data_IF_002792678601
#
_entry.id   IF_002792678601
#
_cell.length_a   1.000
_cell.length_b   1.000
_cell.length_c   1.000
_cell.angle_alpha   90.00
_cell.angle_beta   90.00
_cell.angle_gamma   90.00
#
_symmetry.space_group_name_H-M   'P 1'
#
loop_
_entity.id
_entity.type
_entity.pdbx_description
1 polymer ?
#
# COMPACT_ATOMS: atom_id res chain seq x y z
N UNK A 1 -0.85 26.25 -17.05
CA UNK A 1 -1.83 25.05 -17.52
C UNK A 1 -1.36 24.15 -16.23
N UNK A 2 -2.61 23.87 -15.60
CA UNK A 2 -2.37 22.98 -14.68
C UNK A 2 -2.58 21.46 -15.70
N UNK A 3 -1.70 20.20 -15.14
CA UNK A 3 -1.86 19.67 -16.22
C UNK A 3 -3.27 18.63 -15.99
N UNK A 4 -4.52 18.26 -16.91
CA UNK A 4 -5.49 17.57 -16.96
C UNK A 4 -5.57 15.94 -16.67
N UNK A 5 -3.96 15.60 -16.41
CA UNK A 5 -3.54 14.20 -16.64
C UNK A 5 -3.50 13.33 -14.93
N UNK A 6 -3.34 14.16 -14.03
CA UNK A 6 -3.32 14.07 -12.25
C UNK A 6 -5.21 13.61 -12.31
N UNK A 7 -5.16 12.15 -12.28
CA UNK A 7 -5.93 12.14 -11.43
C UNK A 7 -6.67 12.58 -9.78
N UNK A 8 -5.19 11.90 -8.85
CA UNK A 8 -5.47 12.43 -7.67
C UNK A 8 -5.54 13.49 -7.40
N UNK A 9 -4.97 14.76 -7.80
CA UNK A 9 -4.65 16.27 -7.58
C UNK A 9 -6.06 16.87 -8.26
N UNK A 10 -6.72 16.52 -9.55
CA UNK A 10 -8.17 16.72 -9.55
C UNK A 10 -9.40 15.88 -8.68
N UNK A 11 -9.43 15.06 -8.25
CA UNK A 11 -10.41 14.67 -7.75
C UNK A 11 -10.25 15.10 -5.81
N UNK A 12 -9.14 15.35 -5.35
CA UNK A 12 -8.66 16.18 -3.92
C UNK A 12 -8.92 17.32 -4.26
N UNK A 13 -9.47 17.97 -5.07
CA UNK A 13 -9.17 19.85 -5.40
C UNK A 13 -7.76 20.30 -5.04
N UNK A 14 -6.86 19.41 -5.20
CA UNK A 14 -5.20 19.91 -4.65
C UNK A 14 -5.36 21.38 -4.99
N UNK A 15 -5.68 22.26 -5.91
CA UNK A 15 -5.34 23.61 -6.03
C UNK A 15 -5.78 24.17 -5.37
N UNK A 16 -6.84 23.90 -4.50
CA UNK A 16 -7.30 24.79 -3.66
C UNK A 16 -6.04 25.07 -2.23
N UNK A 17 -5.51 24.54 -2.18
CA UNK A 17 -3.57 24.95 -1.46
C UNK A 17 -2.92 25.07 -2.07
N UNK A 18 -2.09 26.27 -2.30
CA UNK A 18 -0.58 26.27 -2.95
C UNK A 18 0.19 25.80 -2.64
N UNK A 19 0.43 25.59 -1.17
CA UNK A 19 1.00 24.68 -0.24
C UNK A 19 0.50 23.40 -0.81
N UNK A 20 0.07 22.46 -0.97
CA UNK A 20 -0.32 21.17 -1.51
C UNK A 20 0.25 21.01 -2.81
N UNK A 21 0.01 22.58 -3.67
CA UNK A 21 0.01 22.49 -4.91
C UNK A 21 1.37 22.55 -4.96
N UNK A 22 2.19 23.16 -4.61
CA UNK A 22 3.84 23.72 -4.83
C UNK A 22 4.40 22.36 -3.86
N UNK A 23 4.27 21.41 -3.00
CA UNK A 23 4.64 20.62 -2.46
C UNK A 23 4.81 19.08 -3.46
N UNK A 24 3.37 18.93 -4.46
CA UNK A 24 3.36 18.01 -5.26
C UNK A 24 4.04 18.21 -6.47
N UNK A 25 4.05 19.47 -6.67
CA UNK A 25 5.36 19.60 -8.03
C UNK A 25 6.94 19.44 -7.45
N UNK A 26 7.67 19.40 -5.80
CA UNK A 26 8.32 18.91 -5.94
C UNK A 26 8.34 17.72 -5.54
N UNK A 27 7.27 17.12 -5.73
CA UNK A 27 7.21 15.22 -6.00
C UNK A 27 6.82 15.25 -6.75
N UNK A 28 6.81 15.67 -8.07
CA UNK A 28 6.34 15.08 -9.10
C UNK A 28 6.65 13.85 -9.92
N UNK A 29 7.99 13.20 -9.44
CA UNK A 29 8.10 12.01 -9.85
C UNK A 29 7.36 11.00 -8.82
N UNK A 30 6.97 11.06 -8.54
CA UNK A 30 6.18 10.25 -7.00
C UNK A 30 4.65 10.36 -7.84
N UNK A 31 3.63 11.24 -8.30
CA UNK A 31 3.30 12.04 -8.72
C UNK A 31 2.57 11.33 -10.29
N UNK A 32 4.10 11.59 -10.96
CA UNK A 32 3.75 10.83 -12.38
C UNK A 32 3.73 9.34 -12.33
N UNK A 33 5.00 8.58 -11.40
CA UNK A 33 4.59 7.01 -11.55
C UNK A 33 3.42 6.45 -10.85
N UNK A 34 2.87 7.37 -9.89
CA UNK A 34 1.42 7.15 -9.15
C UNK A 34 0.47 7.09 -10.92
N UNK A 35 0.37 8.05 -11.70
CA UNK A 35 -0.57 8.03 -12.69
C UNK A 35 0.09 6.88 -13.75
N UNK A 36 0.84 6.59 -14.06
CA UNK A 36 1.40 5.89 -14.75
C UNK A 36 1.15 4.45 -14.26
N UNK A 37 1.01 3.92 -12.96
CA UNK A 37 0.34 3.12 -12.39
C UNK A 37 -1.08 2.60 -12.52
N UNK A 38 -1.80 3.55 -12.63
CA UNK A 38 -3.28 3.82 -13.14
C UNK A 38 -3.19 3.39 -14.54
N UNK A 39 -2.55 4.01 -14.90
CA UNK A 39 -2.63 3.86 -16.78
C UNK A 39 -2.23 2.33 -17.10
N UNK A 40 -1.62 1.90 -16.79
CA UNK A 40 -0.76 0.43 -16.85
C UNK A 40 -1.70 -0.11 -16.33
N UNK A 41 -2.63 -0.38 -15.02
CA UNK A 41 -3.51 -0.87 -14.73
C UNK A 41 -5.36 -0.59 -15.53
N UNK A 42 -5.50 0.49 -15.84
CA UNK A 42 -6.58 0.71 -16.60
C UNK A 42 -6.62 1.09 -18.04
N UNK A 43 -5.72 1.07 -18.92
CA UNK A 43 -5.98 1.31 -19.98
C UNK A 43 -5.15 0.05 -20.64
N UNK A 44 -4.36 -1.05 -20.71
CA UNK A 44 -4.13 -1.99 -20.78
C UNK A 44 -5.47 -2.86 -21.26
N UNK A 45 -5.66 -4.03 -22.38
CA UNK A 45 -6.25 -4.15 -23.01
C UNK A 45 -6.22 -6.07 -22.43
N UNK A 46 -6.33 -6.39 -21.91
CA UNK A 46 -6.03 -7.87 -21.70
C UNK A 46 -7.13 -9.30 -21.28
N UNK A 47 -7.40 -9.79 -22.07
CA UNK A 47 -8.63 -10.79 -22.36
C UNK A 47 -9.24 -11.57 -20.95
N UNK A 48 -7.65 -11.90 -20.24
CA UNK A 48 -8.05 -12.53 -18.88
C UNK A 48 -8.40 -11.51 -17.67
N UNK A 49 -8.45 -10.14 -17.90
CA UNK A 49 -8.91 -9.52 -17.21
C UNK A 49 -8.98 -8.23 -17.12
N UNK A 50 -10.87 -8.10 -17.72
CA UNK A 50 -11.09 -7.22 -18.94
C UNK A 50 -11.28 -5.87 -17.91
N UNK A 51 -11.45 -4.51 -18.69
CA UNK A 51 -11.23 -3.27 -18.30
C UNK A 51 -12.73 -2.61 -17.69
N UNK A 52 -13.96 -3.04 -17.66
CA UNK A 52 -14.84 -3.30 -17.22
C UNK A 52 -15.37 -3.93 -16.12
N UNK A 53 -14.24 -5.07 -15.61
CA UNK A 53 -14.24 -6.01 -14.45
C UNK A 53 -13.35 -4.92 -13.80
N UNK A 54 -12.06 -5.07 -13.93
CA UNK A 54 -11.53 -3.99 -13.26
C UNK A 54 -12.04 -2.48 -12.82
N UNK A 55 -12.45 -2.18 -13.34
CA UNK A 55 -13.01 -0.56 -13.21
C UNK A 55 -14.75 -0.77 -12.07
N UNK A 56 -14.99 -2.04 -12.45
CA UNK A 56 -16.06 -2.55 -10.90
C UNK A 56 -15.53 -2.85 -10.18
N UNK A 57 -14.45 -3.44 -10.17
CA UNK A 57 -13.47 -4.03 -8.75
C UNK A 57 -12.70 -2.74 -8.35
N UNK A 58 -12.41 -2.21 -9.21
CA UNK A 58 -11.80 -0.30 -8.13
C UNK A 58 -13.49 0.62 -7.90
N UNK A 59 -14.19 0.68 -8.67
CA UNK A 59 -15.40 0.75 -7.77
C UNK A 59 -15.46 0.17 -6.00
N UNK A 60 -16.07 -0.77 -6.44
CA UNK A 60 -16.40 -1.32 -4.85
C UNK A 60 -15.25 -0.97 -4.09
N UNK A 61 -14.17 -1.53 -4.46
CA UNK A 61 -12.89 -1.05 -3.52
C UNK A 61 -13.32 0.79 -2.82
N UNK A 62 -13.49 1.32 -3.84
CA UNK A 62 -12.83 3.03 -3.29
C UNK A 62 -14.55 3.34 -2.26
N UNK A 63 -15.41 2.36 -2.67
CA UNK A 63 -16.95 2.42 -2.27
C UNK A 63 -16.31 1.72 -0.39
N UNK A 64 -15.74 1.02 -0.35
CA UNK A 64 -15.53 0.24 0.83
C UNK A 64 -14.17 1.45 1.62
N UNK A 65 -13.28 1.83 0.75
CA UNK A 65 -12.24 2.90 1.34
C UNK A 65 -13.11 3.98 1.75
N UNK A 66 -14.73 4.25 1.26
CA UNK A 66 -14.87 5.69 1.74
C UNK A 66 -14.69 6.48 0.83
N UNK A 67 -13.82 6.40 -0.84
CA UNK A 67 -13.86 7.60 -1.56
C UNK A 67 -14.89 7.30 -2.64
N UNK A 68 -15.98 8.14 -2.22
CA UNK A 68 -17.23 8.49 -3.16
C UNK A 68 -16.63 8.99 -4.51
N UNK A 69 -15.75 10.04 -4.18
CA UNK A 69 -15.36 10.27 -5.99
C UNK A 69 -14.34 9.65 -6.67
N UNK A 70 -13.48 8.56 -6.11
CA UNK A 70 -13.03 7.97 -6.87
C UNK A 70 -13.93 6.97 -7.15
N UNK A 71 -14.63 6.42 -6.53
CA UNK A 71 -15.77 5.57 -6.65
C UNK A 71 -16.82 5.84 -7.93
N UNK A 72 -17.29 7.55 -7.85
CA UNK A 72 -17.53 7.91 -9.05
C UNK A 72 -16.97 7.59 -10.06
N UNK A 73 -15.23 8.11 -10.51
CA UNK A 73 -14.72 7.66 -11.15
C UNK A 73 -14.80 6.96 -12.18
N UNK A 74 -14.67 5.59 -11.25
CA UNK A 74 -14.55 4.34 -11.59
C UNK A 74 -16.03 3.72 -11.94
N UNK A 75 -17.12 4.44 -11.59
CA UNK A 75 -18.25 4.03 -12.08
C UNK A 75 -18.27 4.43 -13.67
N UNK A 76 -17.73 5.73 -13.95
CA UNK A 76 -17.95 6.61 -15.19
C UNK A 76 -17.04 5.63 -16.15
N UNK A 77 -16.12 4.65 -16.15
CA UNK A 77 -15.21 4.08 -16.73
C UNK A 77 -15.81 3.14 -17.57
N UNK A 78 -16.85 2.60 -17.19
CA UNK A 78 -17.72 1.07 -17.00
C UNK A 78 -18.39 0.82 -18.67
N UNK A 79 -18.04 0.55 -19.52
CA UNK A 79 -18.87 0.88 -20.66
C UNK A 79 -19.97 -0.18 -20.17
N UNK A 80 -19.97 -1.51 -20.12
CA UNK A 80 -21.31 -1.65 -19.43
C UNK A 80 -20.89 -2.54 -18.10
N UNK A 81 -22.06 -2.64 -17.69
CA UNK A 81 -21.88 -3.39 -16.23
C UNK A 81 -21.39 -5.11 -16.50
N UNK A 82 -20.53 -6.03 -16.11
CA UNK A 82 -20.24 -7.23 -16.16
C UNK A 82 -21.42 -8.08 -15.37
N UNK A 83 -21.40 -8.91 -15.68
CA UNK A 83 -22.35 -9.99 -15.87
C UNK A 83 -22.05 -10.54 -14.53
N UNK A 84 -22.54 -11.00 -13.10
CA UNK A 84 -22.17 -11.79 -12.23
C UNK A 84 -21.57 -13.19 -12.67
N UNK A 85 -20.60 -13.56 -12.57
CA UNK A 85 -20.16 -14.96 -12.77
C UNK A 85 -19.10 -15.33 -11.53
N UNK A 86 -19.11 -16.75 -11.22
CA UNK A 86 -18.58 -17.52 -10.29
C UNK A 86 -16.90 -16.77 -10.18
N UNK A 87 -16.29 -16.56 -11.69
CA UNK A 87 -15.45 -15.80 -11.51
C UNK A 87 -15.04 -14.25 -10.79
N UNK A 88 -15.56 -13.62 -11.20
CA UNK A 88 -15.53 -12.37 -10.72
C UNK A 88 -16.01 -12.64 -9.22
N UNK A 89 -17.14 -13.18 -9.17
CA UNK A 89 -17.46 -13.26 -7.58
C UNK A 89 -16.05 -13.63 -6.69
N UNK A 90 -15.64 -14.73 -7.27
CA UNK A 90 -14.47 -14.63 -6.69
C UNK A 90 -12.85 -13.69 -6.19
N UNK A 91 -13.37 -12.89 -7.25
CA UNK A 91 -12.08 -11.37 -7.19
C UNK A 91 -13.09 -10.93 -6.37
N UNK A 92 -13.96 -10.30 -6.27
CA UNK A 92 -14.78 -9.74 -5.38
C UNK A 92 -14.48 -10.30 -3.91
N UNK A 93 -14.52 -11.58 -3.23
CA UNK A 93 -14.70 -11.94 -1.78
C UNK A 93 -12.68 -11.79 -2.09
N UNK A 94 -11.84 -12.24 -2.90
CA UNK A 94 -10.50 -11.58 -2.74
C UNK A 94 -10.13 -10.17 -2.47
N UNK A 95 -11.24 -9.12 -3.43
CA UNK A 95 -10.90 -7.46 -2.97
C UNK A 95 -11.44 -7.23 -2.02
N UNK A 96 -12.42 -7.73 -1.04
CA UNK A 96 -12.93 -7.56 0.08
C UNK A 96 -11.80 -8.54 1.64
N UNK A 97 -11.61 -9.13 1.49
CA UNK A 97 -10.45 -9.68 1.90
C UNK A 97 -8.86 -8.85 2.35
N UNK A 98 -8.27 -8.34 1.01
CA UNK A 98 -7.78 -7.36 0.71
C UNK A 98 -7.98 -6.06 0.94
N UNK A 99 -8.82 -5.60 1.14
CA UNK A 99 -9.19 -4.47 1.59
C UNK A 99 -9.51 -4.20 3.07
N UNK A 100 -10.18 -5.23 3.92
CA UNK A 100 -10.66 -4.98 5.31
C UNK A 100 -9.70 -5.81 6.13
N UNK A 101 -9.75 -7.01 5.44
CA UNK A 101 -8.22 -8.17 6.76
C UNK A 101 -7.41 -8.68 6.03
N UNK A 102 -6.35 -8.40 4.98
CA UNK A 102 -5.35 -8.93 4.74
C UNK A 102 -4.61 -10.02 5.02
N UNK A 103 -4.40 -9.81 6.90
CA UNK A 103 -3.44 -10.88 7.25
C UNK A 103 -4.35 -11.92 6.90
N UNK A 104 -5.78 -12.36 7.13
CA UNK A 104 -6.73 -13.76 7.58
C UNK A 104 -6.35 -14.54 5.53
N UNK A 105 -5.71 -13.78 4.95
CA UNK A 105 -5.33 -14.35 3.19
C UNK A 105 -4.71 -15.38 3.95
N UNK A 106 -4.87 -16.80 2.62
CA UNK A 106 -4.22 -17.83 2.90
C UNK A 106 -4.29 -18.68 1.40
N UNK A 107 -3.18 -19.67 1.34
CA UNK A 107 -3.16 -20.43 -0.07
C UNK A 107 -4.57 -20.36 -0.60
N UNK A 108 -5.31 -21.44 0.20
CA UNK A 108 -6.67 -21.76 0.08
C UNK A 108 -7.55 -20.30 -0.99
N UNK A 109 -7.23 -19.74 -0.33
CA UNK A 109 -7.98 -17.86 -1.30
C UNK A 109 -7.29 -18.00 -2.71
N UNK A 110 -6.26 -18.08 -2.69
CA UNK A 110 -5.46 -18.17 -4.27
C UNK A 110 -5.99 -19.34 -4.89
N UNK A 111 -6.10 -20.43 -4.42
CA UNK A 111 -6.11 -21.89 -4.87
C UNK A 111 -8.00 -21.60 -5.76
N UNK A 112 -8.76 -21.07 -4.69
CA UNK A 112 -10.06 -20.58 -5.07
C UNK A 112 -10.13 -19.87 -6.16
N UNK A 113 -10.00 -19.12 -6.52
CA UNK A 113 -9.49 -17.72 -7.65
C UNK A 113 -9.25 -18.61 -8.91
N UNK A 114 -8.13 -19.36 -8.70
CA UNK A 114 -7.19 -20.46 -9.77
C UNK A 114 -8.75 -21.19 -10.22
N UNK A 115 -9.41 -22.30 -9.27
CA UNK A 115 -10.67 -22.64 -9.69
C UNK A 115 -11.59 -22.42 -9.73
N UNK A 116 -11.76 -20.60 -10.02
CA UNK A 116 -12.93 -19.69 -10.74
C UNK A 116 -12.66 -19.69 -11.96
N UNK A 117 -11.26 -20.12 -12.30
CA UNK A 117 -10.80 -19.99 -13.75
C UNK A 117 -9.30 -19.07 -13.67
N UNK A 118 -9.09 -18.18 -12.92
CA UNK A 118 -7.95 -16.92 -13.06
C UNK A 118 -7.09 -17.47 -13.57
N UNK A 119 -6.03 -17.24 -14.40
CA UNK A 119 -4.34 -17.56 -14.34
C UNK A 119 -4.15 -17.24 -13.30
N UNK A 120 -2.30 -17.88 -13.14
CA UNK A 120 -1.39 -16.97 -11.91
C UNK A 120 -1.38 -15.66 -12.49
N UNK A 121 -1.14 -15.19 -13.64
CA UNK A 121 -0.76 -13.80 -13.89
C UNK A 121 -2.10 -12.98 -13.75
N UNK A 122 -3.23 -13.29 -13.88
CA UNK A 122 -4.50 -12.40 -13.53
C UNK A 122 -4.72 -12.22 -12.47
N UNK A 123 -4.27 -13.33 -11.30
CA UNK A 123 -4.46 -13.14 -10.21
C UNK A 123 -3.31 -12.28 -9.41
N UNK A 124 -2.13 -12.21 -10.09
CA UNK A 124 -1.06 -11.26 -9.48
C UNK A 124 -1.50 -9.64 -10.01
N UNK A 125 -2.32 -9.18 -11.38
CA UNK A 125 -2.74 -8.56 -11.81
C UNK A 125 -3.91 -7.75 -10.74
N UNK A 126 -5.03 -8.56 -10.55
CA UNK A 126 -6.00 -8.48 -9.65
C UNK A 126 -5.49 -8.13 -8.12
N UNK A 127 -4.69 -8.37 -7.37
CA UNK A 127 -3.88 -8.24 -6.31
C UNK A 127 -3.29 -6.78 -6.31
N UNK A 128 -2.78 -6.63 -7.59
CA UNK A 128 -2.09 -5.40 -7.61
C UNK A 128 -3.03 -4.33 -8.41
N UNK A 129 -3.89 -4.75 -8.80
CA UNK A 129 -4.96 -3.28 -8.81
C UNK A 129 -5.81 -3.64 -7.45
N UNK A 130 -6.30 -4.13 -6.54
CA UNK A 130 -6.59 -3.97 -5.34
C UNK A 130 -5.96 -2.64 -4.60
N UNK A 131 -4.44 -3.53 -4.36
CA UNK A 131 -3.64 -3.05 -3.59
C UNK A 131 -3.46 -1.55 -3.77
N UNK A 132 -3.44 -1.23 -5.16
CA UNK A 132 -3.50 0.55 -5.58
C UNK A 132 -4.40 0.88 -5.76
N UNK A 133 -5.96 0.38 -6.04
CA UNK A 133 -7.01 1.21 -5.17
C UNK A 133 -7.46 1.35 -3.74
N UNK A 134 -6.71 0.69 -3.12
CA UNK A 134 -6.53 0.88 -1.81
C UNK A 134 -5.26 1.93 -1.21
N UNK A 135 -4.21 1.62 -1.60
CA UNK A 135 -3.38 3.29 -1.82
C UNK A 135 -3.74 4.77 -2.31
N UNK A 136 -4.41 4.37 -3.47
CA UNK A 136 -5.22 5.59 -4.29
C UNK A 136 -6.13 6.10 -3.04
N UNK A 137 -7.10 5.71 -2.96
CA UNK A 137 -8.00 5.91 -1.81
C UNK A 137 -7.47 6.53 -0.62
N UNK A 138 -6.57 6.20 0.18
CA UNK A 138 -5.74 6.86 1.23
C UNK A 138 -4.95 7.85 0.81
N UNK A 139 -4.59 7.78 -0.17
CA UNK A 139 -3.80 9.15 -1.00
C UNK A 139 -4.52 9.98 -1.44
N UNK A 140 -5.66 9.89 -1.86
CA UNK A 140 -6.94 10.78 -1.62
C UNK A 140 -7.05 11.71 -0.77
N UNK A 141 -7.51 10.67 0.40
CA UNK A 141 -8.08 10.92 1.63
C UNK A 141 -6.78 11.95 2.12
N UNK A 142 -5.59 11.54 2.08
CA UNK A 142 -4.29 12.51 2.88
C UNK A 142 -4.35 13.80 1.66
N UNK A 143 -4.89 13.88 0.47
CA UNK A 143 -4.74 15.23 -0.48
C UNK A 143 -5.36 15.86 -0.23
N UNK A 144 -6.85 15.49 0.41
CA UNK A 144 -8.04 16.02 1.09
C UNK A 144 -7.97 16.94 2.39
N UNK A 145 -7.00 16.19 3.34
CA UNK A 145 -6.99 16.86 4.70
C UNK A 145 -5.95 18.07 4.22
N UNK A 146 -4.62 17.45 3.31
CA UNK A 146 -4.04 18.34 2.86
C UNK A 146 -4.46 20.30 2.31
N UNK A 147 -5.12 20.08 2.08
CA UNK A 147 -6.31 20.68 1.03
C UNK A 147 -7.15 21.59 2.23
N UNK A 148 -7.36 21.04 3.06
CA UNK A 148 -8.24 21.59 4.27
C UNK A 148 -9.58 21.30 4.45
N UNK A 149 -9.95 19.91 4.00
CA UNK A 149 -11.30 19.16 4.59
C UNK A 149 -11.07 18.97 5.97
N UNK A 150 -12.38 18.67 6.50
CA UNK A 150 -11.47 18.61 8.20
C UNK A 150 -12.75 17.34 8.56
N UNK A 151 -12.25 16.28 8.60
CA UNK A 151 -13.14 15.20 8.94
C UNK A 151 -13.46 15.30 10.65
N UNK A 152 -14.39 14.79 10.73
CA UNK A 152 -14.64 14.27 12.48
C UNK A 152 -13.58 13.61 13.51
N UNK A 153 -13.42 13.93 14.48
CA UNK A 153 -12.24 13.48 15.26
C UNK A 153 -12.47 12.07 15.14
N UNK A 154 -11.41 11.24 14.95
CA UNK A 154 -11.74 9.36 15.12
C UNK A 154 -11.01 8.18 16.51
N UNK A 155 -11.62 7.59 17.03
CA UNK A 155 -11.37 6.84 18.02
C UNK A 155 -9.62 6.40 16.97
N UNK A 156 -8.66 6.27 17.95
CA UNK A 156 -7.56 5.50 17.84
C UNK A 156 -7.44 4.38 17.17
N UNK A 157 -6.34 4.08 15.86
CA UNK A 157 -6.46 2.36 15.20
C UNK A 157 -5.59 1.68 16.37
N UNK A 158 -5.77 0.59 16.51
CA UNK A 158 -5.26 -0.29 17.08
C UNK A 158 -4.14 -1.12 16.67
N UNK A 159 -3.11 -1.53 16.55
CA UNK A 159 -2.87 -2.26 16.23
C UNK A 159 -3.69 -4.06 15.77
N UNK A 160 -3.12 -4.26 14.33
CA UNK A 160 -4.06 -5.86 14.09
C UNK A 160 -3.34 -6.63 14.64
N UNK A 161 -4.17 -7.77 14.27
CA UNK A 161 -3.90 -9.28 14.53
C UNK A 161 -2.94 -9.63 13.14
N UNK A 162 -2.16 -10.35 13.52
CA UNK A 162 -1.23 -11.48 12.72
C UNK A 162 -1.04 -12.98 12.30
N UNK A 163 -0.69 -13.81 11.24
CA UNK A 163 -0.71 -15.03 11.70
C UNK A 163 -0.04 -15.57 12.44
N UNK A 164 -0.46 -16.70 13.68
CA UNK A 164 0.09 -16.65 14.39
C UNK A 164 0.84 -18.57 14.57
N UNK A 165 0.43 -19.31 12.95
CA UNK A 165 1.03 -20.48 12.70
C UNK A 165 2.67 -20.58 13.41
N UNK A 166 2.77 -21.27 13.67
CA UNK A 166 4.32 -21.84 13.68
C UNK A 166 5.31 -21.88 12.39
N UNK A 167 4.76 -22.77 11.24
CA UNK A 167 5.04 -23.24 10.27
C UNK A 167 4.19 -22.00 8.90
N UNK A 168 5.15 -22.02 7.75
CA UNK A 168 4.63 -21.33 6.66
C UNK A 168 3.80 -22.64 6.22
N UNK A 169 3.37 -22.14 5.02
CA UNK A 169 2.68 -23.47 3.99
C UNK A 169 3.73 -24.09 3.38
N UNK A 170 4.91 -23.77 3.05
CA UNK A 170 5.96 -24.69 2.39
C UNK A 170 6.66 -25.14 3.77
N UNK A 171 6.04 -24.95 5.45
CA UNK A 171 6.83 -25.72 6.40
C UNK A 171 8.19 -25.17 6.71
N UNK A 172 8.53 -23.80 6.44
CA UNK A 172 9.69 -22.94 7.16
C UNK A 172 8.95 -22.15 8.84
N UNK A 173 9.96 -22.56 9.37
CA UNK A 173 9.57 -21.47 10.38
C UNK A 173 9.05 -20.06 10.63
N UNK A 174 8.00 -19.96 11.18
CA UNK A 174 7.29 -18.25 10.28
C UNK A 174 7.53 -17.33 12.02
N UNK A 175 7.61 -15.94 11.45
CA UNK A 175 8.13 -15.61 12.07
C UNK A 175 6.53 -15.43 13.79
N UNK A 176 7.41 -15.36 15.05
CA UNK A 176 6.72 -15.92 16.09
C UNK A 176 5.83 -14.16 16.58
N UNK A 177 6.87 -13.23 16.20
CA UNK A 177 5.85 -11.99 16.44
C UNK A 177 6.72 -10.95 15.53
N UNK A 178 6.66 -9.54 15.50
CA UNK A 178 6.61 -8.49 15.16
C UNK A 178 8.25 -8.40 15.55
N UNK A 179 9.16 -8.10 14.68
CA UNK A 179 10.68 -8.29 14.99
C UNK A 179 11.69 -7.26 14.11
N UNK A 180 12.81 -6.81 14.64
CA UNK A 180 13.78 -5.89 13.77
C UNK A 180 14.68 -6.93 12.65
N UNK A 181 14.79 -7.73 12.72
CA UNK A 181 15.27 -9.38 11.97
C UNK A 181 15.02 -9.44 10.75
N UNK A 182 16.25 -9.90 9.94
CA UNK A 182 16.11 -9.95 8.59
C UNK A 182 14.86 -11.45 8.39
N UNK A 183 13.98 -11.11 7.26
CA UNK A 183 12.92 -12.35 6.86
C UNK A 183 13.27 -12.62 5.56
N UNK A 184 12.88 -14.05 5.82
CA UNK A 184 12.57 -13.86 3.97
C UNK A 184 11.58 -14.12 3.78
N UNK A 185 10.41 -14.23 2.60
CA UNK A 185 9.46 -14.21 2.09
C UNK A 185 9.13 -15.34 0.78
N UNK A 186 8.51 -16.20 0.99
CA UNK A 186 8.09 -17.10 0.07
C UNK A 186 6.71 -16.95 -1.21
N UNK A 187 6.62 -17.05 -1.77
CA UNK A 187 5.03 -16.95 -3.00
C UNK A 187 4.31 -18.13 -2.54
N UNK A 188 3.17 -17.69 -2.32
CA UNK A 188 1.67 -19.24 -2.82
C UNK A 188 1.87 -18.86 -4.08
N UNK A 189 1.97 -18.57 -5.08
CA UNK A 189 2.03 -18.73 -6.64
C UNK A 189 3.48 -18.69 -6.95
N UNK A 190 4.11 -19.57 -7.16
CA UNK A 190 4.98 -19.70 -7.90
C UNK A 190 5.75 -18.31 -8.74
N UNK A 191 7.01 -18.13 -8.66
CA UNK A 191 7.47 -16.67 -9.03
C UNK A 191 8.16 -17.25 -10.32
N UNK A 192 7.74 -16.62 -11.12
CA UNK A 192 8.35 -16.81 -12.80
C UNK A 192 10.28 -17.60 -12.54
N UNK A 193 10.42 -18.22 -13.43
CA UNK A 193 11.95 -18.92 -13.36
C UNK A 193 12.59 -17.50 -14.05
N UNK A 194 13.39 -17.21 -13.82
CA UNK A 194 14.13 -15.97 -14.22
C UNK A 194 14.63 -16.20 -15.88
N UNK A 195 14.97 -17.60 -16.19
CA UNK A 195 14.64 -17.65 -17.66
C UNK A 195 13.73 -17.88 -18.56
N UNK A 196 12.78 -17.61 -17.98
CA UNK A 196 11.23 -17.80 -18.86
C UNK A 196 11.05 -16.13 -19.08
N UNK A 197 11.68 -14.82 -18.19
CA UNK A 197 11.65 -13.82 -18.46
C UNK A 197 11.84 -13.42 -20.59
N UNK A 198 10.89 -12.63 -20.65
CA UNK A 198 11.54 -11.94 -21.81
C UNK A 198 12.64 -10.60 -21.84
N UNK A 199 13.21 -10.41 -22.49
CA UNK A 199 14.01 -9.21 -22.51
C UNK A 199 13.52 -7.88 -21.63
N UNK A 200 12.28 -7.57 -21.94
CA UNK A 200 11.85 -6.48 -20.98
C UNK A 200 11.87 -6.54 -19.53
N UNK A 201 11.51 -7.90 -19.33
CA UNK A 201 11.42 -8.40 -17.88
C UNK A 201 12.46 -8.91 -17.32
N UNK A 202 13.60 -8.98 -18.12
CA UNK A 202 15.39 -9.03 -17.54
C UNK A 202 15.80 -7.98 -17.21
N UNK A 203 15.65 -7.04 -18.31
CA UNK A 203 15.83 -5.87 -18.09
C UNK A 203 15.69 -5.25 -16.90
N UNK A 204 14.00 -4.70 -16.50
CA UNK A 204 13.57 -4.67 -15.28
C UNK A 204 13.95 -5.03 -14.36
N UNK A 205 13.77 -6.43 -14.04
CA UNK A 205 14.18 -6.85 -13.33
C UNK A 205 15.85 -6.54 -12.16
N UNK A 206 17.06 -6.83 -13.31
CA UNK A 206 17.74 -6.19 -13.31
C UNK A 206 18.44 -4.71 -12.74
N UNK A 207 17.53 -3.85 -13.81
CA UNK A 207 17.95 -2.13 -13.13
C UNK A 207 17.49 -2.05 -12.21
N UNK A 208 16.79 -2.88 -10.88
CA UNK A 208 16.43 -2.71 -9.48
C UNK A 208 17.47 -3.54 -8.53
N UNK A 209 18.02 -4.50 -9.26
CA UNK A 209 18.75 -5.41 -8.14
C UNK A 209 17.48 -6.38 -7.60
N UNK A 210 16.51 -6.71 -8.82
CA UNK A 210 15.23 -7.58 -8.28
C UNK A 210 15.55 -8.97 -9.02
N UNK A 211 16.58 -9.44 -9.33
CA UNK A 211 16.65 -10.86 -10.37
C UNK A 211 16.41 -12.16 -9.55
N UNK A 212 16.88 -11.78 -8.15
CA UNK A 212 17.06 -13.24 -7.37
C UNK A 212 15.73 -13.09 -5.88
N UNK A 213 15.02 -12.01 -6.37
CA UNK A 213 13.85 -12.28 -5.83
C UNK A 213 12.42 -12.41 -5.95
N UNK A 214 11.98 -13.38 -4.78
CA UNK A 214 10.86 -14.08 -5.88
C UNK A 214 9.43 -13.84 -5.95
N UNK A 215 8.93 -12.16 -4.77
CA UNK A 215 8.31 -11.25 -4.34
C UNK A 215 8.38 -10.66 -6.40
N UNK A 216 9.71 -9.71 -6.36
CA UNK A 216 9.11 -9.27 -7.24
C UNK A 216 9.28 -9.77 -9.29
N UNK A 217 9.70 -10.86 -9.05
CA UNK A 217 9.45 -12.13 -9.68
C UNK A 217 8.08 -12.32 -10.02
N UNK A 218 7.25 -12.57 -9.27
CA UNK A 218 6.00 -12.93 -8.91
C UNK A 218 5.12 -11.41 -9.28
N UNK A 219 5.47 -10.34 -9.31
CA UNK A 219 4.81 -8.80 -9.06
C UNK A 219 5.06 -8.85 -11.45
N UNK A 220 6.36 -9.08 -11.90
CA UNK A 220 6.68 -9.37 -12.87
C UNK A 220 6.09 -9.63 -13.74
N UNK A 221 5.34 -10.70 -13.15
CA UNK A 221 3.95 -11.13 -14.63
C UNK A 221 3.18 -9.84 -15.31
N UNK A 222 3.23 -9.07 -14.88
CA UNK A 222 2.52 -7.21 -14.97
C UNK A 222 3.64 -6.43 -15.19
N UNK A 223 5.12 -6.65 -16.39
CA UNK A 223 6.12 -5.82 -15.92
C UNK A 223 5.85 -4.06 -16.10
N UNK A 224 5.02 -3.52 -16.91
CA UNK A 224 4.53 -2.01 -16.75
C UNK A 224 4.46 -1.95 -15.80
N UNK A 225 3.35 -2.50 -14.74
CA UNK A 225 3.12 -2.10 -13.17
C UNK A 225 4.26 -2.35 -12.67
N UNK A 226 5.06 -3.51 -12.54
CA UNK A 226 5.78 -3.47 -11.19
C UNK A 226 6.88 -1.88 -11.79
N UNK A 227 7.08 -1.81 -12.86
CA UNK A 227 8.05 -0.82 -13.36
C UNK A 227 7.41 0.65 -12.25
N UNK A 228 6.44 1.19 -12.67
CA UNK A 228 5.73 2.31 -12.18
C UNK A 228 5.10 2.06 -10.84
N UNK A 229 4.78 0.70 -10.36
CA UNK A 229 5.26 0.64 -8.69
C UNK A 229 6.87 1.04 -8.42
N UNK A 230 7.59 0.25 -8.43
CA UNK A 230 9.01 0.69 -8.12
C UNK A 230 9.64 1.74 -8.20
N UNK A 231 9.43 2.72 -9.35
CA UNK A 231 9.59 4.30 -9.33
C UNK A 231 8.83 4.96 -8.19
N UNK A 232 7.36 4.59 -8.31
CA UNK A 232 6.39 5.13 -6.86
C UNK A 232 7.27 5.20 -5.64
N UNK A 233 7.64 3.40 -5.33
CA UNK A 233 8.60 3.62 -4.14
C UNK A 233 9.51 4.49 -4.11
N UNK A 234 10.94 4.27 -4.98
CA UNK A 234 11.58 5.16 -4.80
C UNK A 234 12.07 6.55 -5.04
N UNK A 235 10.51 6.98 -5.97
CA UNK A 235 9.97 8.63 -5.89
C UNK A 235 9.20 8.81 -4.42
N UNK A 236 9.19 8.32 -3.39
CA UNK A 236 8.49 8.76 -2.08
C UNK A 236 9.50 8.16 -0.91
N UNK A 237 10.70 7.49 -1.13
CA UNK A 237 11.19 6.83 0.19
C UNK A 237 13.13 7.32 -0.40
N UNK A 238 13.44 7.70 -1.43
CA UNK A 238 14.56 7.98 -1.82
C UNK A 238 14.75 9.18 -2.50
N UNK A 239 14.25 10.53 -1.42
CA UNK A 239 14.25 11.83 -2.14
C UNK A 239 15.04 13.11 -1.19
N UNK A 240 15.29 13.99 -1.54
CA UNK A 240 15.70 14.83 -0.74
C UNK A 240 14.75 16.39 -0.03
N UNK A 241 15.20 16.49 0.80
CA UNK A 241 13.92 17.72 1.43
C UNK A 241 12.88 16.87 2.12
N UNK A 242 12.40 17.62 3.00
CA UNK A 242 10.90 17.34 3.57
C UNK A 242 10.82 16.96 4.38
N UNK A 243 9.86 15.26 5.13
CA UNK A 243 10.33 14.68 5.70
C UNK A 243 11.54 13.83 6.00
N UNK A 244 11.99 13.61 7.00
CA UNK A 244 13.39 12.79 7.04
C UNK A 244 13.12 11.32 6.91
N UNK A 245 14.02 10.62 6.23
CA UNK A 245 13.83 9.10 5.68
C UNK A 245 13.23 8.21 6.74
N UNK A 246 14.13 8.40 7.82
CA UNK A 246 13.54 7.28 9.69
C UNK A 246 11.90 7.74 9.54
N UNK A 247 11.56 8.74 9.10
CA UNK A 247 9.69 8.97 9.84
C UNK A 247 8.96 8.17 8.49
N UNK A 248 9.55 8.07 7.43
CA UNK A 248 9.10 7.72 6.23
C UNK A 248 8.93 5.87 6.37
N UNK A 249 9.74 5.57 7.00
CA UNK A 249 10.40 4.22 7.45
C UNK A 249 9.28 4.21 8.35
N UNK A 250 9.47 5.24 9.76
CA UNK A 250 8.38 4.84 10.85
C UNK A 250 6.82 4.60 10.46
N UNK A 251 6.46 5.62 9.29
CA UNK A 251 5.22 5.30 8.65
C UNK A 251 4.59 4.44 8.43
N UNK A 252 5.70 3.83 7.22
CA UNK A 252 5.71 2.87 6.66
C UNK A 252 5.36 1.48 7.82
N UNK A 253 6.17 1.60 9.00
CA UNK A 253 6.30 0.18 10.40
C UNK A 253 4.77 0.61 10.92
N UNK A 254 4.45 1.47 11.16
CA UNK A 254 3.37 2.20 11.60
C UNK A 254 2.36 1.12 10.84
N UNK A 255 2.24 1.53 9.32
CA UNK A 255 0.96 0.74 8.49
C UNK A 255 1.39 -0.50 8.06
N UNK A 256 2.31 -1.30 8.51
CA UNK A 256 2.24 -2.63 8.81
C UNK A 256 1.72 -3.15 9.77
N UNK A 257 1.90 -2.61 10.56
CA UNK A 257 1.53 -3.10 12.33
C UNK A 257 -0.38 -2.74 12.29
N UNK A 258 -0.55 -1.81 11.24
CA UNK A 258 -2.46 -1.59 11.44
C UNK A 258 -2.78 -2.87 10.51
N UNK A 259 -2.03 -3.55 9.50
CA UNK A 259 -2.54 -4.37 8.29
C UNK A 259 -2.11 -5.71 8.81
N UNK A 260 -0.82 -5.95 10.17
CA UNK A 260 -0.70 -7.01 9.93
C UNK A 260 0.32 -8.08 9.66
N UNK A 261 1.58 -6.78 9.24
CA UNK A 261 2.48 -7.48 7.44
C UNK A 261 3.88 -7.46 8.57
N UNK A 262 4.14 -8.63 9.32
CA UNK A 262 4.98 -8.63 9.87
C UNK A 262 6.53 -8.51 8.93
N UNK A 263 6.75 -9.02 7.99
CA UNK A 263 7.87 -9.18 6.82
C UNK A 263 8.22 -7.32 6.50
N UNK A 264 6.87 -6.81 6.20
CA UNK A 264 6.91 -5.04 5.76
C UNK A 264 7.36 -4.63 7.34
N UNK A 265 7.00 -4.84 8.62
CA UNK A 265 6.94 -4.55 9.38
C UNK A 265 8.14 -4.61 9.60
N UNK A 266 9.28 -5.51 10.09
CA UNK A 266 10.89 -6.17 10.21
C UNK A 266 12.06 -5.10 9.31
N UNK A 267 11.82 -4.82 7.79
CA UNK A 267 12.57 -4.49 6.85
C UNK A 267 12.32 -2.71 7.52
N UNK A 268 11.16 -2.10 7.30
CA UNK A 268 10.81 -0.65 7.85
C UNK A 268 11.44 -0.48 9.36
N UNK A 269 10.99 -1.54 10.05
CA UNK A 269 11.57 -1.22 11.77
C UNK A 269 13.27 -0.75 11.48
N UNK A 270 13.95 -1.98 11.09
CA UNK A 270 15.22 -2.18 10.82
C UNK A 270 15.86 -0.54 10.57
N UNK A 271 15.10 0.00 9.05
CA UNK A 271 16.03 1.21 8.88
C UNK A 271 15.57 2.34 9.62
N UNK A 272 13.83 2.18 10.72
CA UNK A 272 13.87 3.25 11.21
C UNK A 272 14.44 3.43 12.26
N UNK A 273 15.36 2.18 12.96
CA UNK A 273 15.87 2.12 13.89
C UNK A 273 17.38 2.25 13.66
N UNK A 274 17.70 2.16 12.70
CA UNK A 274 19.42 2.23 11.89
C UNK A 274 19.32 4.00 11.85
N UNK A 275 18.43 4.15 11.16
CA UNK A 275 18.38 5.77 11.10
C UNK A 275 18.34 7.01 11.84
N UNK A 276 17.48 6.13 12.80
CA UNK A 276 16.94 7.45 14.41
C UNK A 276 17.94 7.22 15.00
N UNK A 277 18.82 6.11 15.11
CA UNK A 277 19.58 5.53 16.26
C UNK A 277 18.80 5.87 17.64
N UNK A 278 16.95 5.35 17.39
CA UNK A 278 16.11 4.97 18.35
C UNK A 278 15.41 3.81 18.79
N UNK A 279 16.38 2.58 18.61
CA UNK A 279 16.30 1.40 18.64
C UNK A 279 14.72 1.02 19.53
N UNK A 280 14.87 1.34 21.03
CA UNK A 280 13.94 0.97 21.98
C UNK A 280 12.54 2.08 21.93
N UNK A 281 12.50 2.66 21.13
CA UNK A 281 11.26 3.54 20.44
C UNK A 281 10.69 2.78 19.69
N UNK A 282 11.63 2.60 18.46
CA UNK A 282 11.16 1.19 17.55
C UNK A 282 10.68 0.00 17.90
N UNK A 283 11.84 -0.28 19.17
CA UNK A 283 10.77 -1.52 19.77
C UNK A 283 9.84 -1.68 20.84
N UNK A 284 9.52 -0.17 21.34
CA UNK A 284 8.34 -0.46 21.33
C UNK A 284 7.02 -0.65 20.81
N UNK A 285 7.20 0.39 19.78
CA UNK A 285 6.33 0.25 18.77
C UNK A 285 5.62 -1.45 18.32
N UNK A 286 6.92 -2.19 17.91
CA UNK A 286 6.29 -3.52 17.39
C UNK A 286 6.27 -4.28 18.40
N UNK A 287 6.22 -4.04 19.75
CA UNK A 287 6.12 -4.75 21.05
C UNK A 287 4.14 -4.49 21.13
N UNK A 288 4.07 -3.55 20.67
CA UNK A 288 2.32 -3.05 20.70
C UNK A 288 1.46 -4.34 20.74
N UNK A 289 1.06 -5.27 21.48
CA UNK A 289 0.05 -6.61 21.64
C UNK A 289 -1.27 -5.71 20.69
N UNK A 290 -1.62 -7.02 19.77
CA UNK A 290 -3.18 -6.82 19.04
C UNK A 290 -3.81 -5.93 19.70
N UNK A 291 -5.12 -4.83 19.19
CA UNK A 291 -5.94 -4.58 19.93
C UNK A 291 -5.27 -3.03 20.62
N UNK A 292 -3.94 -3.34 21.06
CA UNK A 292 -3.20 -2.09 21.55
C UNK A 292 -3.43 -0.68 20.68
N UNK A 293 -3.05 0.09 21.19
CA UNK A 293 -2.97 1.78 20.70
C UNK A 293 -1.31 1.92 20.37
N UNK A 294 -1.13 2.11 18.80
CA UNK A 294 0.37 2.10 18.74
C UNK A 294 1.19 2.98 18.87
N UNK A 295 0.70 4.55 19.17
CA UNK A 295 1.35 5.11 20.07
C UNK A 295 1.49 5.10 21.75
N UNK A 296 1.22 4.26 22.10
CA UNK A 296 1.65 4.27 23.91
C UNK A 296 3.13 3.95 24.15
N UNK A 297 2.99 5.02 25.49
CA UNK A 297 4.43 4.74 25.70
C UNK A 297 5.56 5.38 25.07
N UNK A 298 5.20 6.18 23.65
CA UNK A 298 6.08 6.83 23.10
C UNK A 298 6.50 8.65 23.26
N UNK A 299 7.29 8.93 22.47
CA UNK A 299 7.48 10.23 22.99
C UNK A 299 6.61 11.38 22.35
N UNK A 300 6.39 12.28 22.16
CA UNK A 300 5.50 13.32 21.73
C UNK A 300 5.60 13.63 19.84
N UNK A 301 7.06 13.64 19.73
CA UNK A 301 7.00 14.02 18.32
C UNK A 301 6.81 12.87 17.19
N UNK A 302 7.05 11.53 18.15
CA UNK A 302 6.79 10.05 17.15
C UNK A 302 5.45 9.49 17.77
N UNK A 303 4.74 10.08 18.86
CA UNK A 303 3.36 9.93 19.11
C UNK A 303 2.44 10.56 18.20
N UNK A 304 2.58 11.61 17.55
CA UNK A 304 1.66 12.62 16.74
C UNK A 304 1.77 11.70 15.53
N UNK A 305 2.78 11.40 14.53
CA UNK A 305 3.29 10.94 13.66
C UNK A 305 2.93 9.58 13.53
N UNK A 306 2.67 8.33 14.58
CA UNK A 306 2.37 7.38 14.75
C UNK A 306 0.35 7.20 14.69
N UNK A 307 -0.02 7.96 15.26
CA UNK A 307 -1.90 8.30 15.56
C UNK A 307 -1.97 8.77 13.95
N UNK A 308 -1.07 9.52 13.27
CA UNK A 308 -1.74 10.02 12.23
C UNK A 308 -1.62 9.33 11.13
N UNK A 309 -0.43 8.30 11.19
CA UNK A 309 -0.02 7.19 10.22
C UNK A 309 -0.78 6.23 10.01
N UNK A 310 -1.30 5.61 11.80
CA UNK A 310 -2.36 4.51 12.11
C UNK A 310 -3.62 4.65 11.39
N UNK A 311 -4.37 5.95 11.68
CA UNK A 311 -6.01 6.73 11.50
C UNK A 311 -5.75 6.48 9.95
N UNK A 312 -4.41 7.04 9.21
CA UNK A 312 -4.50 7.01 7.64
C UNK A 312 -4.53 5.81 7.10
N UNK A 313 -4.08 4.58 7.80
CA UNK A 313 -3.64 3.62 7.45
C UNK A 313 -5.47 2.23 7.68
N UNK A 314 -6.17 3.18 8.34
CA UNK A 314 -6.91 2.18 8.45
C UNK A 314 -8.11 1.62 7.29
N UNK A 315 -9.31 0.72 7.19
CA UNK A 315 -10.14 1.02 6.20
C UNK A 315 -11.59 0.64 6.84
N UNK A 316 -12.42 1.91 6.41
CA UNK A 316 -11.38 3.65 5.80
C UNK A 316 -11.10 4.69 6.35
N UNK A 317 -9.81 4.96 5.64
CA UNK A 317 -9.07 5.95 6.47
C UNK A 317 -9.71 7.26 7.31
N UNK A 318 -9.07 7.11 8.07
CA UNK A 318 -9.82 7.71 9.60
C UNK A 318 -8.97 9.24 9.98
N UNK A 319 -7.79 9.79 9.25
CA UNK A 319 -7.18 10.90 10.14
C UNK A 319 -8.00 12.03 10.05
N UNK A 320 -7.51 13.00 11.03
CA UNK A 320 -8.30 14.06 11.60
C UNK A 320 -7.37 15.42 11.37
N UNK A 321 -8.33 16.36 11.37
CA UNK A 321 -7.52 17.61 11.04
C UNK A 321 -6.87 17.98 12.59
N UNK A 322 -6.86 17.66 13.47
CA UNK A 322 -6.68 17.68 14.62
C UNK A 322 -4.98 17.09 14.74
N UNK A 323 -4.92 16.04 14.41
CA UNK A 323 -3.72 15.44 14.12
C UNK A 323 -2.85 16.05 13.11
N UNK A 324 -3.87 16.58 11.84
CA UNK A 324 -2.52 17.27 11.35
C UNK A 324 -2.38 18.46 11.56
N UNK A 325 -2.94 19.26 12.49
CA UNK A 325 -2.50 20.56 13.37
C UNK A 325 -1.60 19.83 13.99
N UNK A 326 -1.73 19.09 14.81
CA UNK A 326 -0.56 18.31 15.85
C UNK A 326 0.49 18.57 14.98
N UNK A 327 1.14 17.80 13.85
CA UNK A 327 2.14 17.87 13.42
C UNK A 327 2.96 19.02 12.65
N UNK A 328 1.76 19.98 12.42
CA UNK A 328 2.24 21.00 12.00
C UNK A 328 2.53 22.24 13.07
N UNK A 329 2.21 21.97 14.37
CA UNK A 329 2.70 22.71 15.81
C UNK A 329 4.29 22.33 16.13
N UNK A 330 4.31 20.94 15.75
CA UNK A 330 5.83 20.55 15.58
C UNK A 330 6.60 20.41 15.00
N UNK A 331 6.33 21.86 14.31
CA UNK A 331 7.12 22.31 12.65
C UNK A 331 7.33 21.33 11.29
N UNK A 332 6.24 20.46 10.84
CA UNK A 332 6.16 19.60 9.77
C UNK A 332 6.01 20.65 8.79
N UNK A 333 6.69 21.05 7.76
CA UNK A 333 6.37 21.40 6.72
C UNK A 333 5.14 20.72 5.82
N UNK A 334 4.50 21.23 4.83
CA UNK A 334 3.41 21.32 3.76
C UNK A 334 3.96 19.74 3.03
N UNK A 335 5.55 20.00 2.87
CA UNK A 335 6.08 19.03 1.87
C UNK A 335 6.09 17.81 2.81
N UNK A 336 6.87 18.16 4.20
CA UNK A 336 7.06 17.10 5.17
C UNK A 336 5.60 15.98 5.52
N UNK A 337 4.48 17.06 5.50
CA UNK A 337 3.41 16.21 5.84
C UNK A 337 2.73 15.76 4.36
N UNK A 338 3.21 16.56 3.15
CA UNK A 338 2.89 14.81 1.97
C UNK A 338 3.61 14.34 1.96
N UNK A 339 5.24 13.85 2.53
CA UNK A 339 6.00 12.44 2.53
C UNK A 339 5.14 11.63 3.39
N UNK A 340 4.55 12.26 4.45
CA UNK A 340 4.44 11.24 5.40
C UNK A 340 2.87 10.34 5.10
N UNK A 341 1.97 11.19 4.51
CA UNK A 341 0.61 10.50 3.79
C UNK A 341 1.00 9.95 2.57
N UNK A 342 2.05 10.18 1.75
CA UNK A 342 2.88 9.40 0.33
C UNK A 342 3.45 7.92 1.08
N UNK A 343 3.86 7.85 2.47
CA UNK A 343 5.05 6.88 2.94
C UNK A 343 3.63 6.04 3.44
N UNK A 344 2.86 6.78 4.19
CA UNK A 344 2.04 6.11 5.21
C UNK A 344 1.15 5.13 3.74
N UNK A 345 0.06 5.52 3.13
CA UNK A 345 -0.35 5.41 2.02
C UNK A 345 0.25 4.46 0.86
N UNK A 346 1.31 4.45 0.56
CA UNK A 346 1.74 3.28 0.02
C UNK A 346 1.78 2.13 0.60
N UNK A 347 2.34 2.04 1.64
CA UNK A 347 2.09 0.54 2.23
C UNK A 347 0.75 -0.08 2.49
N UNK A 348 -0.19 0.77 2.05
CA UNK A 348 -1.57 0.34 1.90
C UNK A 348 -1.53 -0.88 0.10
N UNK A 349 -0.31 -0.89 -0.54
CA UNK A 349 -0.05 -1.58 -1.60
C UNK A 349 0.91 -2.75 -1.19
N UNK A 350 1.40 -2.34 -0.75
CA UNK A 350 2.86 -3.23 -0.16
C UNK A 350 2.41 -3.74 0.70
N UNK A 351 1.89 -3.80 1.69
CA UNK A 351 1.13 -5.05 2.91
C UNK A 351 0.52 -5.88 1.90
N UNK A 352 -0.47 -5.19 1.04
CA UNK A 352 -1.85 -6.22 0.56
C UNK A 352 -0.89 -7.20 -0.27
N UNK A 353 -0.08 -6.78 -0.96
CA UNK A 353 0.50 -8.01 -1.87
C UNK A 353 1.26 -8.75 -1.12
N UNK A 354 2.39 -8.34 0.08
CA UNK A 354 2.92 -9.24 0.98
C UNK A 354 2.33 -10.13 1.79
N UNK A 355 0.69 -10.01 1.93
CA UNK A 355 0.39 -10.68 2.94
C UNK A 355 -1.10 -11.79 1.97
N UNK A 356 -0.66 -11.55 0.86
CA UNK A 356 -1.68 -12.32 -0.07
C UNK A 356 -1.25 -13.03 -0.71
N UNK A 357 -0.06 -12.81 -1.57
CA UNK A 357 0.85 -13.17 -1.98
C UNK A 357 1.57 -14.49 -1.52
N UNK A 358 1.88 -14.41 -0.64
CA UNK A 358 2.86 -15.02 0.25
C UNK A 358 3.43 -14.91 1.98
N UNK A 359 4.04 -15.20 2.42
CA UNK A 359 3.88 -15.33 4.06
C UNK A 359 5.75 -14.98 4.19
N UNK A 360 5.89 -14.63 4.97
CA UNK A 360 7.07 -14.63 5.80
C UNK A 360 7.48 -15.76 6.41
N UNK A 361 9.07 -16.10 6.35
CA UNK A 361 10.15 -17.23 6.99
C UNK A 361 10.80 -16.80 7.91
N UNK A 362 11.38 -17.42 8.53
CA UNK A 362 12.99 -17.28 9.16
C UNK A 362 13.91 -17.81 8.78
N UNK A 363 15.20 -17.19 8.17
CA UNK A 363 15.73 -17.70 6.85
C UNK A 363 16.74 -18.80 8.05
#
# INVERSE_FOLDING_TARGET
MTDSNDLLATLAQAERSAELTQARITRQGASDAIQASYHALFDAEEEDFPADERALLAQRISEWHGASALAAHYAARQQRRPATTPRLSAALDHAERLAFKPAEAAPEHLQALQQAGWSPAAIVTLSQLIAFVSFQSRLLYGYRLLAGDAPPAAEPVPAASWRRAPLTHGGRPAPPAFTRQELGWEPWIAAKPLAEFDAAGLALLARFGHTDSDYFRLLARNHPLLEQRTLADRAIFYTSGGLARQDRELAATVASKVNGCIYCASVHARKAAQLSKREEEVQRLLDVAPGGVLSAGQQEAWSAQIEFAAALSATPPRADAEQLATLRRQGLSELALLDLVQSTAFFAWANRLMLTLGEPFEP
#
